data_IF_072689312214
#
_entry.id   IF_072689312214
#
_cell.length_a   1.000
_cell.length_b   1.000
_cell.length_c   1.000
_cell.angle_alpha   90.00
_cell.angle_beta   90.00
_cell.angle_gamma   90.00
#
_symmetry.space_group_name_H-M   'P 1'
#
loop_
_entity.id
_entity.type
_entity.pdbx_description
1 polymer ?
#
# COMPACT_ATOMS: atom_id res chain seq x y z
N UNK A 1 1.96 10.97 14.91
CA UNK A 1 1.88 9.77 14.68
C UNK A 1 3.06 9.64 13.42
N UNK A 2 3.49 8.32 13.82
CA UNK A 2 5.20 7.99 12.56
C UNK A 2 5.12 8.20 10.89
N UNK A 3 3.89 8.17 10.64
CA UNK A 3 3.52 8.13 9.31
C UNK A 3 3.88 10.05 8.77
N UNK A 4 2.78 10.98 9.96
CA UNK A 4 2.88 12.12 9.72
C UNK A 4 4.57 12.54 9.36
N UNK A 5 5.30 12.26 10.61
CA UNK A 5 6.50 12.60 10.94
C UNK A 5 7.30 11.89 9.46
N UNK A 6 7.63 10.52 8.64
CA UNK A 6 8.12 10.50 8.15
C UNK A 6 7.72 11.08 6.50
N UNK A 7 6.47 11.62 6.14
CA UNK A 7 5.67 13.04 5.30
C UNK A 7 6.71 14.47 5.37
N UNK A 8 6.98 14.53 6.94
CA UNK A 8 7.76 16.08 7.12
C UNK A 8 6.13 16.70 6.97
N UNK A 9 5.17 16.66 7.13
CA UNK A 9 4.02 17.64 6.77
C UNK A 9 3.76 18.77 7.29
N UNK A 10 4.44 19.32 8.27
CA UNK A 10 4.61 20.34 8.69
C UNK A 10 5.56 21.30 7.67
N UNK A 11 6.92 21.04 7.62
CA UNK A 11 7.63 21.30 6.47
C UNK A 11 6.97 21.52 5.23
N UNK A 12 5.75 21.10 5.08
CA UNK A 12 4.93 21.83 3.72
C UNK A 12 4.70 22.85 3.65
N UNK A 13 3.99 23.17 4.62
CA UNK A 13 3.45 24.50 5.37
C UNK A 13 3.97 25.78 4.81
N UNK A 14 5.16 25.94 5.00
CA UNK A 14 5.84 27.43 4.44
C UNK A 14 5.86 27.54 3.57
N UNK A 15 6.23 26.17 2.30
CA UNK A 15 6.54 26.00 0.42
C UNK A 15 4.94 26.33 0.48
N UNK A 16 3.73 25.65 0.92
CA UNK A 16 2.47 26.27 0.10
C UNK A 16 1.73 27.78 0.44
N UNK A 17 2.15 27.86 1.76
CA UNK A 17 2.25 29.70 2.12
C UNK A 17 2.80 30.31 0.56
N UNK A 18 4.15 29.87 0.73
CA UNK A 18 5.19 31.16 -0.11
C UNK A 18 4.49 30.89 -1.27
N UNK A 19 3.43 29.80 -1.83
CA UNK A 19 3.42 29.38 -3.38
C UNK A 19 1.84 30.35 -3.51
N UNK A 20 1.41 30.68 -2.24
CA UNK A 20 0.27 31.05 -2.62
C UNK A 20 -1.18 29.97 -2.90
N UNK A 21 -0.87 28.58 -2.14
CA UNK A 21 -2.20 27.76 -2.53
C UNK A 21 -2.30 27.13 -1.33
N UNK A 22 -2.00 27.35 -0.08
CA UNK A 22 -2.53 26.75 1.14
C UNK A 22 -4.07 26.92 0.86
N UNK A 23 -4.60 28.15 0.90
CA UNK A 23 -5.71 28.49 1.00
C UNK A 23 -6.84 27.90 0.16
N UNK A 24 -6.38 27.53 -1.39
CA UNK A 24 -6.60 26.66 -2.17
C UNK A 24 -6.90 25.28 -1.87
N UNK A 25 -6.25 24.88 -1.55
CA UNK A 25 -6.32 23.36 -1.01
C UNK A 25 -7.04 23.02 0.01
N UNK A 26 -6.99 23.77 1.12
CA UNK A 26 -8.29 24.00 2.29
C UNK A 26 -9.76 24.15 1.94
N UNK A 27 -9.67 25.09 0.91
CA UNK A 27 -11.22 25.10 -0.15
C UNK A 27 -11.72 24.17 -0.49
N UNK A 28 -10.29 23.32 -1.50
CA UNK A 28 -10.45 21.98 -1.90
C UNK A 28 -11.24 21.15 -0.92
N UNK A 29 -10.79 20.79 0.39
CA UNK A 29 -10.95 19.41 1.35
C UNK A 29 -12.41 20.11 2.04
N UNK A 30 -13.18 21.74 1.93
CA UNK A 30 -13.81 21.72 2.48
C UNK A 30 -15.41 21.98 1.21
N UNK A 31 -14.73 21.41 0.21
CA UNK A 31 -15.79 21.15 -0.82
C UNK A 31 -17.16 20.10 -0.33
N UNK A 32 -18.19 20.50 -0.69
CA UNK A 32 -19.33 20.68 -0.21
C UNK A 32 -19.43 19.22 -1.19
N UNK A 33 -19.00 18.82 -2.10
CA UNK A 33 -18.91 17.71 -3.13
C UNK A 33 -17.98 16.87 -2.78
N UNK A 34 -17.56 16.55 -1.62
CA UNK A 34 -16.38 15.55 -1.09
C UNK A 34 -16.74 15.58 0.32
N UNK A 35 -17.15 14.22 0.66
CA UNK A 35 -17.35 13.85 2.05
C UNK A 35 -16.02 12.77 1.71
N UNK A 36 -14.73 13.33 2.99
CA UNK A 36 -13.98 11.91 3.29
C UNK A 36 -13.98 11.50 4.70
N UNK A 37 -15.41 11.64 5.22
CA UNK A 37 -16.30 10.93 6.53
C UNK A 37 -16.50 9.45 6.42
N UNK A 38 -16.08 8.80 7.48
CA UNK A 38 -16.69 7.47 7.52
C UNK A 38 -18.18 7.10 7.90
N UNK A 39 -19.22 8.23 7.75
CA UNK A 39 -20.65 8.49 8.00
C UNK A 39 -20.87 9.52 6.38
N UNK A 40 -22.26 9.09 6.33
CA UNK A 40 -22.94 9.87 5.12
C UNK A 40 -22.66 11.14 5.60
N UNK A 41 -22.79 12.13 4.85
CA UNK A 41 -23.58 13.57 5.54
C UNK A 41 -24.80 13.52 4.47
N UNK A 42 -25.62 14.04 5.55
CA UNK A 42 -27.13 13.89 5.69
C UNK A 42 -27.67 15.63 5.43
N UNK A 43 -28.85 15.66 4.96
CA UNK A 43 -29.60 17.41 4.58
C UNK A 43 -30.49 17.15 6.46
N UNK A 44 -31.11 18.73 5.80
CA UNK A 44 -31.61 18.78 6.93
C UNK A 44 -32.94 18.13 7.65
N UNK A 45 -33.57 17.51 6.30
CA UNK A 45 -34.47 16.12 6.22
C UNK A 45 -34.45 14.88 6.60
N UNK A 46 -32.80 14.97 7.02
CA UNK A 46 -32.11 13.25 6.69
C UNK A 46 -32.38 12.61 5.64
N UNK A 47 -32.16 13.12 4.46
CA UNK A 47 -32.18 12.88 3.41
C UNK A 47 -30.14 12.42 2.79
N UNK A 48 -29.58 11.49 2.62
CA UNK A 48 -28.71 11.69 2.12
C UNK A 48 -27.98 12.41 0.87
N UNK A 49 -27.23 12.92 1.27
CA UNK A 49 -25.96 14.23 0.14
C UNK A 49 -25.11 13.11 -0.23
N UNK A 50 -23.88 12.15 0.66
CA UNK A 50 -23.01 12.23 -0.05
C UNK A 50 -22.91 11.08 1.13
N UNK A 51 -22.43 9.76 0.07
CA UNK A 51 -22.28 8.64 0.71
C UNK A 51 -21.33 8.69 1.90
N UNK A 52 -20.95 7.82 2.96
CA UNK A 52 -19.71 7.80 3.61
C UNK A 52 -18.92 7.09 2.77
N UNK A 53 -17.21 7.26 3.03
CA UNK A 53 -16.29 6.98 2.22
C UNK A 53 -15.84 5.81 3.70
N UNK A 54 -16.08 4.67 3.42
CA UNK A 54 -15.40 3.47 3.73
C UNK A 54 -13.60 3.19 4.01
N UNK A 55 -12.94 2.47 4.84
CA UNK A 55 -12.15 1.93 4.45
C UNK A 55 -11.27 1.72 3.32
N UNK A 56 -12.09 0.80 2.45
CA UNK A 56 -11.49 0.21 1.13
C UNK A 56 -11.63 1.08 0.12
N UNK A 57 -13.04 1.94 0.23
CA UNK A 57 -13.18 3.43 -0.76
C UNK A 57 -11.86 4.07 -0.59
N UNK A 58 -11.33 4.97 1.03
CA UNK A 58 -10.37 5.14 0.77
C UNK A 58 -8.87 4.55 0.18
N UNK A 59 -8.83 3.29 0.81
CA UNK A 59 -7.52 2.87 0.11
C UNK A 59 -8.07 3.18 -1.39
N UNK A 60 -8.95 2.50 -1.78
CA UNK A 60 -9.02 2.45 -3.42
C UNK A 60 -8.51 4.41 -4.06
N UNK A 61 -9.14 5.13 -3.01
CA UNK A 61 -8.44 6.77 -3.65
C UNK A 61 -7.51 6.88 -3.69
N UNK A 62 -6.86 6.35 -2.39
CA UNK A 62 -5.28 6.41 -2.69
C UNK A 62 -4.38 5.61 -3.07
N UNK A 63 -4.71 4.82 -3.72
CA UNK A 63 -3.78 4.00 -4.48
C UNK A 63 -4.33 5.29 -6.24
N UNK A 64 -5.30 5.49 -5.90
CA UNK A 64 -5.47 6.09 -7.67
C UNK A 64 -4.45 7.51 -7.40
N UNK A 65 -4.71 8.16 -6.07
CA UNK A 65 -3.65 9.32 -5.73
C UNK A 65 -2.61 8.97 -6.16
N UNK A 66 -1.42 7.80 -5.49
CA UNK A 66 -0.24 7.68 -6.37
C UNK A 66 -0.25 7.15 -7.74
N UNK A 67 -1.06 6.42 -8.03
CA UNK A 67 -0.53 5.71 -9.42
C UNK A 67 -0.59 7.39 -10.46
N UNK A 68 -1.81 8.42 -9.95
CA UNK A 68 -1.53 9.32 -11.20
C UNK A 68 -0.13 10.57 -10.73
N UNK A 69 -0.18 10.61 -9.23
CA UNK A 69 1.42 11.39 -8.75
C UNK A 69 2.80 10.46 -9.75
N UNK A 70 2.80 9.08 -9.80
CA UNK A 70 3.58 8.28 -10.51
C UNK A 70 3.91 8.57 -11.89
N UNK A 71 2.85 8.67 -12.82
CA UNK A 71 2.43 9.29 -14.47
C UNK A 71 2.82 10.07 -14.27
N UNK A 72 2.54 11.42 -13.63
CA UNK A 72 2.71 12.87 -13.83
C UNK A 72 4.19 13.18 -13.97
N UNK A 73 4.84 12.36 -12.44
CA UNK A 73 6.41 12.67 -12.40
C UNK A 73 6.86 11.92 -13.19
N UNK A 74 7.21 11.85 -14.10
CA UNK A 74 7.59 10.54 -15.41
C UNK A 74 9.29 10.24 -15.49
N UNK A 75 9.92 11.31 -14.48
CA UNK A 75 11.46 10.87 -14.45
C UNK A 75 11.71 9.82 -13.16
N UNK A 76 10.65 9.49 -12.43
CA UNK A 76 11.34 8.36 -11.41
C UNK A 76 10.10 7.11 -11.41
N UNK A 77 9.07 6.96 -12.28
CA UNK A 77 8.49 6.22 -12.32
C UNK A 77 8.62 4.99 -12.22
N UNK A 78 9.96 4.53 -13.11
CA UNK A 78 10.62 3.08 -12.80
C UNK A 78 11.39 3.19 -11.62
N UNK A 79 11.35 3.82 -10.41
CA UNK A 79 11.88 3.45 -9.66
C UNK A 79 10.98 3.06 -8.47
N UNK A 80 9.53 3.53 -8.25
CA UNK A 80 8.66 3.45 -7.20
C UNK A 80 7.71 2.23 -7.92
N UNK A 81 7.30 1.77 -9.30
CA UNK A 81 6.54 1.13 -9.91
C UNK A 81 6.85 0.16 -10.41
N UNK A 82 6.35 -1.10 -9.89
CA UNK A 82 6.57 -1.90 -10.95
C UNK A 82 5.36 -2.56 -11.91
N UNK A 83 5.17 -2.46 -12.91
CA UNK A 83 4.39 -3.04 -13.63
C UNK A 83 3.24 -4.21 -13.47
N UNK A 84 2.33 -4.48 -13.51
CA UNK A 84 0.72 -4.91 -13.01
C UNK A 84 1.37 -6.65 -13.36
N UNK A 85 1.39 -6.32 -14.94
CA UNK A 85 2.02 -7.69 -15.56
C UNK A 85 2.92 -7.89 -15.47
N UNK A 86 4.40 -7.69 -15.11
CA UNK A 86 5.55 -7.80 -14.94
C UNK A 86 5.28 -8.73 -13.59
N UNK A 87 4.84 -8.24 -12.18
CA UNK A 87 4.19 -8.90 -10.94
C UNK A 87 3.70 -9.76 -11.00
N UNK A 88 2.32 -9.97 -12.11
CA UNK A 88 2.33 -11.21 -12.45
C UNK A 88 3.03 -12.43 -13.36
N UNK A 89 3.67 -12.17 -13.79
CA UNK A 89 4.64 -12.97 -14.25
C UNK A 89 5.62 -13.49 -13.33
N UNK A 90 5.77 -12.85 -12.66
CA UNK A 90 6.73 -12.84 -11.58
C UNK A 90 5.97 -13.95 -10.33
N UNK A 91 5.01 -13.73 -9.94
CA UNK A 91 4.36 -14.54 -8.61
C UNK A 91 4.23 -15.64 -10.11
N UNK A 92 3.64 -15.80 -11.00
CA UNK A 92 3.51 -17.10 -11.63
C UNK A 92 4.57 -17.86 -11.88
N UNK A 93 5.74 -17.17 -12.10
CA UNK A 93 7.12 -18.13 -12.18
C UNK A 93 7.16 -18.71 -10.66
N UNK A 94 6.78 -18.27 -9.41
CA UNK A 94 7.25 -18.72 -8.34
C UNK A 94 6.12 -19.73 -8.04
N UNK A 95 4.80 -19.17 -8.06
CA UNK A 95 3.56 -20.03 -7.92
C UNK A 95 3.45 -21.40 -8.64
N UNK A 96 3.32 -21.04 -9.80
CA UNK A 96 2.85 -22.14 -10.83
C UNK A 96 3.92 -23.67 -10.70
N UNK A 97 5.09 -23.69 -10.48
CA UNK A 97 6.29 -24.67 -10.34
C UNK A 97 5.84 -25.65 -8.91
N UNK A 98 5.43 -24.80 -7.60
CA UNK A 98 5.05 -25.62 -6.67
C UNK A 98 3.19 -25.33 -6.31
N UNK A 99 3.19 -25.74 -7.53
CA UNK A 99 0.55 -25.16 -7.28
C UNK A 99 0.49 -26.85 -6.71
N UNK A 100 1.30 -27.84 -7.18
CA UNK A 100 0.79 -28.75 -6.61
C UNK A 100 1.15 -29.27 -5.59
N UNK A 101 1.68 -28.51 -5.02
CA UNK A 101 2.61 -28.60 -3.58
C UNK A 101 1.66 -27.61 -2.13
N UNK A 102 0.74 -26.83 -2.86
CA UNK A 102 0.56 -25.79 -1.89
C UNK A 102 -0.76 -26.77 -0.68
N UNK A 103 -0.46 -26.61 0.16
CA UNK A 103 -1.43 -27.60 1.11
C UNK A 103 -2.35 -25.85 1.53
N UNK A 104 -3.08 -26.36 2.54
CA UNK A 104 -3.83 -25.67 3.79
C UNK A 104 -3.02 -25.14 4.84
N UNK A 105 -2.75 -23.90 5.06
CA UNK A 105 -1.78 -23.56 6.30
C UNK A 105 -1.53 -21.67 5.73
N UNK A 106 -0.68 -21.52 7.02
CA UNK A 106 -0.43 -20.41 6.35
C UNK A 106 1.00 -20.10 5.82
N UNK A 107 0.86 -18.85 5.15
CA UNK A 107 2.07 -18.74 4.48
C UNK A 107 2.78 -17.14 4.69
N UNK A 108 3.87 -16.95 4.57
CA UNK A 108 4.89 -15.90 4.76
C UNK A 108 5.22 -15.11 3.44
N UNK A 109 5.17 -13.97 3.15
CA UNK A 109 5.77 -13.29 1.74
C UNK A 109 6.52 -12.26 1.90
N UNK A 110 7.70 -12.02 1.65
CA UNK A 110 8.41 -11.05 1.45
C UNK A 110 8.83 -10.32 0.69
N UNK A 111 9.32 -9.15 0.68
CA UNK A 111 9.65 -8.13 -0.51
C UNK A 111 10.55 -7.49 0.66
N UNK A 112 12.01 -7.10 0.31
CA UNK A 112 13.19 -6.58 0.90
C UNK A 112 13.33 -5.17 -0.06
N UNK A 113 12.49 -4.70 -0.92
CA UNK A 113 12.39 -3.61 -1.50
C UNK A 113 11.27 -2.94 -1.95
N UNK A 114 10.15 -2.83 -0.77
CA UNK A 114 8.59 -2.96 -0.85
C UNK A 114 8.20 -2.27 -1.21
N UNK A 115 8.69 -0.77 -1.24
CA UNK A 115 8.30 -0.04 -2.16
C UNK A 115 6.92 0.60 -2.17
N UNK A 116 5.70 0.68 -2.82
CA UNK A 116 4.38 0.74 -2.05
C UNK A 116 3.74 -0.12 -2.03
N UNK A 117 4.20 -1.47 -2.00
CA UNK A 117 3.32 -2.35 -1.81
C UNK A 117 2.64 -3.43 -2.73
N UNK A 118 2.83 -3.19 -3.60
CA UNK A 118 1.82 -3.16 -4.97
C UNK A 118 2.33 -4.86 -5.36
N UNK A 119 3.28 -4.84 -4.76
CA UNK A 119 3.81 -6.34 -5.95
C UNK A 119 3.26 -7.85 -4.89
N UNK A 120 3.60 -7.10 -3.65
CA UNK A 120 2.87 -8.35 -3.00
C UNK A 120 1.56 -8.67 -2.54
N UNK A 121 0.39 -7.71 -2.67
CA UNK A 121 -0.85 -7.34 -3.18
C UNK A 121 -1.08 -8.44 -4.08
N UNK A 122 -0.47 -8.19 -5.47
CA UNK A 122 -0.35 -9.15 -6.46
C UNK A 122 -0.48 -10.43 -6.53
N UNK A 123 0.82 -10.60 -5.55
CA UNK A 123 1.32 -11.97 -5.56
C UNK A 123 0.49 -12.78 -3.86
N UNK A 124 -0.32 -11.99 -3.35
CA UNK A 124 -1.27 -12.66 -2.53
C UNK A 124 -2.13 -12.87 -2.96
N UNK A 125 -3.31 -12.10 -3.66
CA UNK A 125 -4.40 -12.19 -5.04
C UNK A 125 -4.57 -13.66 -5.65
N UNK A 126 -2.77 -13.36 -6.16
CA UNK A 126 -2.24 -15.11 -7.26
C UNK A 126 -1.83 -16.06 -6.39
N UNK A 127 -1.88 -16.27 -5.41
CA UNK A 127 -1.06 -17.63 -4.61
C UNK A 127 -3.01 -17.82 -3.85
N UNK A 128 -3.63 -17.01 -3.31
CA UNK A 128 -4.71 -16.85 -2.95
C UNK A 128 -5.88 -17.42 -4.32
N UNK A 129 -5.73 -17.06 -5.34
CA UNK A 129 -6.46 -17.93 -6.47
C UNK A 129 -6.10 -19.61 -6.90
N UNK A 130 -4.66 -19.74 -6.80
CA UNK A 130 -4.29 -21.05 -6.83
C UNK A 130 -4.86 -21.59 -5.41
N UNK A 131 -5.04 -21.38 -4.71
CA UNK A 131 -5.18 -22.42 -3.66
C UNK A 131 -6.56 -22.50 -3.56
N UNK A 132 -7.60 -21.67 -3.60
CA UNK A 132 -8.93 -21.92 -4.19
C UNK A 132 -8.86 -22.84 -5.52
N UNK A 133 -8.28 -22.76 -6.31
CA UNK A 133 -8.68 -23.63 -7.56
C UNK A 133 -8.58 -25.35 -7.31
N UNK A 134 -7.54 -25.45 -6.16
CA UNK A 134 -6.66 -26.87 -5.60
C UNK A 134 -8.08 -26.85 -4.28
N UNK A 135 -8.85 -26.00 -3.81
CA UNK A 135 -9.21 -26.50 -2.52
C UNK A 135 -8.81 -26.23 -1.27
N UNK A 136 -8.07 -25.82 -1.16
CA UNK A 136 -7.04 -25.43 -0.26
C UNK A 136 -7.74 -24.12 0.48
N UNK A 137 -6.93 -23.87 1.72
CA UNK A 137 -7.41 -22.72 2.40
C UNK A 137 -6.40 -22.04 3.08
N UNK A 138 -5.75 -20.78 2.81
CA UNK A 138 -4.41 -20.25 3.35
C UNK A 138 -5.02 -19.13 3.28
N UNK A 139 -4.17 -18.84 4.57
CA UNK A 139 -4.14 -17.56 5.27
C UNK A 139 -2.43 -16.88 4.91
N UNK A 140 -2.39 -15.85 4.31
CA UNK A 140 -1.34 -15.27 3.59
C UNK A 140 -0.77 -13.79 4.33
N UNK A 141 0.03 -13.70 4.97
CA UNK A 141 0.85 -12.53 5.72
C UNK A 141 2.05 -11.88 5.04
N UNK A 142 1.71 -10.81 4.63
CA UNK A 142 2.90 -9.88 3.46
C UNK A 142 3.87 -9.14 4.95
N UNK A 143 5.14 -9.21 4.58
CA UNK A 143 6.29 -8.58 5.55
C UNK A 143 7.04 -7.94 4.21
N UNK A 144 7.95 -7.17 4.26
CA UNK A 144 8.23 -6.17 4.07
C UNK A 144 9.23 -5.13 4.66
N UNK A 145 9.99 -4.63 4.25
CA UNK A 145 11.52 -3.59 4.21
C UNK A 145 11.55 -2.37 3.32
N UNK A 146 11.50 -1.16 3.55
CA UNK A 146 11.70 -0.43 3.13
C UNK A 146 13.14 0.79 3.66
N UNK A 147 13.97 1.10 2.41
CA UNK A 147 14.64 2.21 2.92
C UNK A 147 13.60 4.03 3.04
N UNK A 148 13.28 3.81 1.95
CA UNK A 148 12.77 5.13 1.53
C UNK A 148 11.73 5.71 2.63
N UNK A 149 11.72 6.68 3.21
CA UNK A 149 11.31 6.72 4.52
C UNK A 149 9.62 7.55 3.90
N UNK A 150 9.54 8.18 2.47
CA UNK A 150 8.48 8.87 2.12
C UNK A 150 7.31 7.16 1.67
N UNK A 151 8.33 6.58 0.64
CA UNK A 151 7.54 5.18 0.36
C UNK A 151 7.07 4.34 1.39
N UNK A 152 7.96 4.68 2.46
CA UNK A 152 7.30 3.56 3.59
C UNK A 152 6.25 4.04 4.19
N UNK A 153 5.93 5.49 4.91
CA UNK A 153 5.15 6.32 5.26
C UNK A 153 3.66 5.86 4.20
N UNK A 154 3.56 6.27 2.60
CA UNK A 154 2.82 5.99 1.81
C UNK A 154 1.85 4.11 1.65
N UNK A 155 3.46 3.46 1.87
CA UNK A 155 2.43 1.97 2.50
C UNK A 155 1.84 1.98 3.46
N UNK A 156 2.42 2.47 4.52
CA UNK A 156 1.88 2.21 6.03
C UNK A 156 0.29 2.91 5.83
N UNK A 157 0.17 4.19 5.41
CA UNK A 157 -0.82 4.56 5.45
C UNK A 157 -1.76 4.31 4.97
N UNK A 158 -1.43 3.22 3.15
CA UNK A 158 -2.19 2.85 2.82
C UNK A 158 -3.27 1.52 3.12
N UNK A 159 -2.17 0.89 3.80
CA UNK A 159 -2.35 -0.38 4.59
C UNK A 159 -3.39 0.29 5.70
N UNK A 160 -3.07 0.99 6.52
CA UNK A 160 -4.05 1.60 7.38
C UNK A 160 -5.61 2.47 7.51
N UNK A 161 -5.58 2.62 5.86
CA UNK A 161 -7.04 3.02 5.33
C UNK A 161 -7.81 2.17 4.85
N UNK A 162 -6.79 0.95 4.59
CA UNK A 162 -7.76 0.02 4.03
C UNK A 162 -8.48 -1.13 5.52
N UNK A 163 -7.62 -0.64 6.96
CA UNK A 163 -7.85 -1.62 8.03
C UNK A 163 -7.41 -2.77 7.96
N UNK A 164 -6.48 -2.65 7.53
CA UNK A 164 -4.97 -3.19 7.23
C UNK A 164 -3.57 -3.38 8.16
N UNK A 165 -4.30 -3.28 9.71
CA UNK A 165 -2.94 -2.47 10.69
C UNK A 165 -2.23 -3.71 11.12
N UNK A 166 -2.92 -4.86 11.57
CA UNK A 166 -1.61 -6.14 11.86
C UNK A 166 -0.69 -5.98 10.60
N UNK A 167 -0.74 -6.02 9.01
CA UNK A 167 0.11 -5.87 8.15
C UNK A 167 1.16 -4.63 7.62
N UNK A 168 0.38 -3.74 8.08
CA UNK A 168 1.08 -2.46 8.60
C UNK A 168 2.08 -2.78 9.53
N UNK A 169 1.76 -3.47 10.47
CA UNK A 169 2.70 -3.58 11.89
C UNK A 169 4.32 -4.81 10.34
N UNK A 170 4.08 -5.54 9.79
CA UNK A 170 4.87 -6.05 9.47
C UNK A 170 5.72 -5.26 8.41
N UNK A 171 5.79 -4.54 8.25
CA UNK A 171 6.16 -3.68 6.91
C UNK A 171 7.46 -2.33 8.15
N UNK A 172 8.71 -3.13 7.95
CA UNK A 172 9.47 -2.21 8.81
C UNK A 172 10.26 -1.46 7.69
N UNK A 173 10.82 -0.19 8.39
CA UNK A 173 11.59 0.85 7.97
C UNK A 173 13.05 0.35 7.90
N UNK A 174 13.59 0.56 7.31
CA UNK A 174 15.36 0.47 7.03
C UNK A 174 15.90 -0.67 5.79
N UNK A 175 17.14 -0.33 5.73
CA UNK A 175 17.90 -1.11 4.78
C UNK A 175 17.98 -2.92 4.96
N UNK A 176 17.60 -3.15 4.34
CA UNK A 176 17.25 -4.98 4.10
C UNK A 176 18.80 -5.44 4.03
N UNK A 177 19.71 -4.59 3.34
CA UNK A 177 21.29 -5.39 3.52
C UNK A 177 21.98 -4.78 4.90
N UNK A 178 21.36 -4.24 5.63
CA UNK A 178 21.48 -3.89 7.08
C UNK A 178 22.62 -4.95 7.82
N UNK A 179 23.28 -5.24 8.12
CA UNK A 179 23.46 -6.29 9.25
C UNK A 179 22.06 -6.06 10.61
N UNK A 180 21.56 -4.97 10.83
CA UNK A 180 20.29 -5.15 11.44
C UNK A 180 18.51 -4.79 10.87
N UNK A 181 19.23 -5.50 10.02
CA UNK A 181 17.60 -5.54 8.85
C UNK A 181 16.96 -6.52 10.18
N UNK A 182 15.50 -5.76 9.91
CA UNK A 182 14.49 -6.42 10.97
C UNK A 182 13.90 -8.00 10.48
N UNK A 183 14.23 -8.68 9.20
CA UNK A 183 13.89 -9.70 9.18
C UNK A 183 14.76 -10.76 9.41
N UNK A 184 16.28 -10.27 9.62
CA UNK A 184 17.58 -11.21 9.16
C UNK A 184 17.05 -12.64 9.76
N UNK A 185 16.48 -12.65 10.80
CA UNK A 185 16.51 -14.07 11.59
C UNK A 185 15.09 -15.06 11.14
N UNK A 186 14.66 -14.29 10.34
CA UNK A 186 13.08 -14.76 10.06
C UNK A 186 13.37 -15.62 9.00
N UNK A 187 12.39 -16.82 8.66
CA UNK A 187 12.36 -17.83 7.11
C UNK A 187 10.67 -17.43 6.62
N UNK A 188 11.09 -17.27 5.16
CA UNK A 188 9.89 -16.75 4.73
C UNK A 188 9.35 -18.09 3.46
N UNK A 189 8.16 -18.16 3.36
CA UNK A 189 7.97 -19.27 2.33
C UNK A 189 7.76 -19.15 1.04
N UNK A 190 7.96 -17.82 0.58
CA UNK A 190 8.17 -16.82 -0.42
C UNK A 190 8.58 -15.37 -0.26
N UNK A 191 9.64 -15.27 -1.08
CA UNK A 191 10.08 -14.13 -2.13
C UNK A 191 10.04 -13.35 -3.04
N UNK A 192 9.33 -11.97 -3.40
CA UNK A 192 9.31 -11.55 -4.44
C UNK A 192 9.96 -9.82 -4.35
N UNK A 193 11.17 -9.31 -5.46
CA UNK A 193 11.82 -7.94 -4.79
C UNK A 193 12.34 -7.80 -6.19
N UNK A 194 12.16 -6.12 -6.30
CA UNK A 194 12.11 -5.60 -7.16
C UNK A 194 13.19 -4.12 -7.15
N UNK A 195 14.37 -4.82 -6.41
CA UNK A 195 15.46 -3.75 -5.84
C UNK A 195 15.77 -2.40 -7.01
N UNK A 196 15.99 -1.62 -6.57
CA UNK A 196 16.32 -0.29 -7.18
C UNK A 196 17.83 -0.34 -7.82
#
# INVERSE_FOLDING_TARGET
GEILEKFKFRNQIPTLIEADILGHLIEKFLDTCINLSPKPLMDIDGNELLPALDNHAMGTIFEELIRRFNEENNEEAGEHFTPRDVVKLMADLIFLPVNGNIESGTYLVYDGAYGTGGMLTVAEERLTELARNHKKDVSIHLYGQEINPETYAICKADLLLKGEGAEADNIQYGSTLSPSAAFISQEFDFMLSNPP
#
